data_IF_302055712724
#
_entry.id   IF_302055712724
#
_cell.length_a   1.000
_cell.length_b   1.000
_cell.length_c   1.000
_cell.angle_alpha   90.00
_cell.angle_beta   90.00
_cell.angle_gamma   90.00
#
_symmetry.space_group_name_H-M   'P 1'
#
loop_
_entity.id
_entity.type
_entity.pdbx_description
1 polymer ?
#
# COMPACT_ATOMS: atom_id res chain seq x y z
N UNK A 1 -7.77 -72.54 21.88
CA UNK A 1 -6.25 -71.64 21.87
C UNK A 1 -6.90 -70.89 22.19
N UNK A 2 -7.19 -69.99 23.54
CA UNK A 2 -7.38 -68.58 23.96
C UNK A 2 -6.99 -67.51 24.22
N UNK A 3 -6.77 -66.64 23.59
CA UNK A 3 -5.77 -65.61 23.41
C UNK A 3 -6.80 -64.56 24.50
N UNK A 4 -5.69 -64.49 25.88
CA UNK A 4 -6.22 -63.93 26.90
C UNK A 4 -5.34 -62.62 26.58
N UNK A 5 -6.06 -61.10 26.49
CA UNK A 5 -4.82 -60.20 25.55
C UNK A 5 -5.57 -59.33 27.73
N UNK A 6 -4.29 -59.12 27.88
CA UNK A 6 -4.08 -57.71 28.82
C UNK A 6 -4.37 -56.85 29.22
N UNK A 7 -5.26 -56.57 30.13
CA UNK A 7 -5.81 -54.95 30.57
C UNK A 7 -5.21 -54.00 30.40
N UNK A 8 -4.07 -53.96 30.74
CA UNK A 8 -3.23 -53.08 30.79
C UNK A 8 -2.51 -52.79 29.22
N UNK A 9 -1.86 -53.64 28.53
CA UNK A 9 -1.64 -53.25 27.10
C UNK A 9 -2.76 -52.11 26.54
N UNK A 10 -4.27 -52.72 27.07
CA UNK A 10 -5.14 -52.16 25.90
C UNK A 10 -5.08 -51.10 26.58
N UNK A 11 -4.90 -50.63 27.49
CA UNK A 11 -5.55 -49.16 28.28
C UNK A 11 -4.02 -48.36 27.81
N UNK A 12 -2.74 -48.97 27.70
CA UNK A 12 -1.83 -48.24 26.97
C UNK A 12 -1.33 -48.06 25.45
N UNK A 13 -2.44 -48.88 25.01
CA UNK A 13 -2.66 -48.55 23.44
C UNK A 13 -3.84 -47.08 23.50
N UNK A 14 -4.84 -47.26 24.32
CA UNK A 14 -6.04 -46.59 23.80
C UNK A 14 -5.28 -45.27 24.26
N UNK A 15 -4.26 -44.63 25.15
CA UNK A 15 -4.04 -43.56 25.87
C UNK A 15 -2.77 -43.04 24.74
N UNK A 16 -2.01 -44.26 23.93
CA UNK A 16 -1.09 -43.65 23.01
C UNK A 16 -2.33 -43.08 21.73
N UNK A 17 -3.27 -43.56 21.21
CA UNK A 17 -4.34 -43.15 20.26
C UNK A 17 -5.08 -41.76 20.67
N UNK A 18 -5.05 -41.79 21.65
CA UNK A 18 -5.71 -40.53 22.61
C UNK A 18 -4.64 -39.00 22.21
N UNK A 19 -3.46 -39.88 22.72
CA UNK A 19 -2.60 -38.86 22.68
C UNK A 19 -2.22 -38.13 20.95
N UNK A 20 -2.20 -39.28 20.42
CA UNK A 20 -1.72 -39.20 18.66
C UNK A 20 -3.14 -38.31 17.98
N UNK A 21 -4.38 -38.19 18.17
CA UNK A 21 -5.53 -37.44 17.83
C UNK A 21 -5.70 -36.17 18.93
N UNK A 22 -5.00 -36.30 20.06
CA UNK A 22 -4.77 -34.36 20.32
C UNK A 22 -3.59 -33.55 19.55
N UNK A 23 -2.99 -34.89 18.83
CA UNK A 23 -1.96 -34.21 18.54
C UNK A 23 -1.82 -33.36 17.39
N UNK A 24 -3.20 -34.25 16.64
CA UNK A 24 -3.44 -34.16 14.93
C UNK A 24 -4.67 -33.25 14.97
N UNK A 25 -4.93 -32.77 16.53
CA UNK A 25 -6.33 -31.91 16.64
C UNK A 25 -5.21 -29.97 16.25
N UNK A 26 -4.01 -30.34 16.75
CA UNK A 26 -3.09 -29.35 17.22
C UNK A 26 -2.16 -28.71 15.99
N UNK A 27 -2.44 -28.97 14.66
CA UNK A 27 -1.55 -28.67 13.44
C UNK A 27 -2.30 -28.63 12.50
N UNK A 28 -3.47 -27.50 12.43
CA UNK A 28 -3.84 -26.79 11.61
C UNK A 28 -3.15 -25.44 12.30
N UNK A 29 -1.79 -25.65 11.85
CA UNK A 29 -0.95 -24.38 11.35
C UNK A 29 -1.84 -23.84 10.35
N UNK A 30 -2.37 -22.66 10.65
CA UNK A 30 -3.50 -21.53 9.45
C UNK A 30 -2.01 -21.36 8.65
N UNK A 31 -2.45 -21.91 7.61
CA UNK A 31 -1.50 -21.78 6.45
C UNK A 31 -1.38 -19.83 6.32
N UNK A 32 -0.28 -19.05 6.40
CA UNK A 32 -0.01 -17.97 5.86
C UNK A 32 -1.57 -17.39 5.06
N UNK A 33 -2.14 -16.62 5.03
CA UNK A 33 -2.97 -15.99 4.34
C UNK A 33 -2.10 -15.35 3.16
N UNK A 34 -2.78 -16.03 1.91
CA UNK A 34 -2.07 -15.03 0.86
C UNK A 34 -2.96 -13.88 0.95
N UNK A 35 -2.75 -12.87 1.08
CA UNK A 35 -3.08 -11.51 0.70
C UNK A 35 -3.95 -11.25 -0.58
N UNK A 36 -3.05 -11.75 -1.64
CA UNK A 36 -3.50 -11.31 -3.37
C UNK A 36 -4.84 -11.79 -3.30
N UNK A 37 -5.21 -13.09 -2.75
CA UNK A 37 -6.06 -13.72 -2.90
C UNK A 37 -7.85 -13.62 -1.98
N UNK A 38 -6.98 -13.60 -0.29
CA UNK A 38 -7.73 -13.29 0.77
C UNK A 38 -8.41 -11.97 0.91
N UNK A 39 -7.81 -11.46 0.51
CA UNK A 39 -7.62 -9.46 1.03
C UNK A 39 -7.95 -8.63 0.41
N UNK A 40 -6.79 -8.51 -0.43
CA UNK A 40 -6.79 -7.40 -1.88
C UNK A 40 -8.33 -7.35 -2.42
N UNK A 41 -8.69 -8.51 -3.15
CA UNK A 41 -10.16 -8.35 -3.54
C UNK A 41 -10.83 -7.76 -2.96
N UNK A 42 -11.08 -8.62 -1.70
CA UNK A 42 -12.16 -7.14 -0.71
C UNK A 42 -12.03 -6.05 -0.41
N UNK A 43 -10.45 -5.79 -0.66
CA UNK A 43 -10.37 -4.18 -0.50
C UNK A 43 -10.92 -3.62 -1.92
N UNK A 44 -10.72 -4.41 -2.62
CA UNK A 44 -10.48 -3.22 -4.04
C UNK A 44 -13.01 -3.65 -4.21
N UNK A 45 -13.34 -4.81 -3.24
CA UNK A 45 -15.14 -4.57 -3.26
C UNK A 45 -15.44 -3.75 -2.54
N UNK A 46 -15.07 -3.14 -1.09
CA UNK A 46 -15.05 -2.34 -0.29
C UNK A 46 -14.90 -0.85 -0.79
N UNK A 47 -13.90 -0.89 -1.41
CA UNK A 47 -13.86 0.81 -2.59
C UNK A 47 -14.55 1.43 -3.32
N UNK A 48 -14.96 0.06 -4.17
CA UNK A 48 -16.08 0.63 -5.39
C UNK A 48 -17.58 0.50 -4.38
N UNK A 49 -17.65 0.10 -3.58
CA UNK A 49 -19.16 0.27 -2.26
C UNK A 49 -18.70 1.52 -2.11
N UNK A 50 -17.74 1.90 -1.17
CA UNK A 50 -17.30 3.66 -1.53
C UNK A 50 -17.98 4.45 -1.95
N UNK A 51 -17.30 4.57 -3.74
CA UNK A 51 -17.59 4.80 -4.96
C UNK A 51 -19.31 4.51 -5.02
N UNK A 52 -19.52 3.57 -4.88
CA UNK A 52 -21.23 3.53 -4.93
C UNK A 52 -22.11 4.70 -3.94
N UNK A 53 -21.39 5.26 -2.98
CA UNK A 53 -21.95 5.73 -1.72
C UNK A 53 -22.87 4.46 -0.52
N UNK A 54 -22.24 3.56 -0.90
CA UNK A 54 -22.68 2.05 0.15
C UNK A 54 -22.24 1.78 0.85
N UNK A 55 -21.65 2.92 1.89
CA UNK A 55 -21.21 2.91 3.01
C UNK A 55 -21.00 1.79 3.57
N UNK A 56 -22.44 1.11 3.92
CA UNK A 56 -22.75 0.25 4.89
C UNK A 56 -22.05 -1.31 4.53
N UNK A 57 -22.22 -1.50 3.09
CA UNK A 57 -22.26 -2.56 2.17
C UNK A 57 -20.18 -2.34 2.63
N UNK A 58 -19.87 -1.20 2.38
CA UNK A 58 -18.10 -0.97 2.53
C UNK A 58 -17.88 -1.32 3.62
N UNK A 59 -18.55 -1.14 4.51
CA UNK A 59 -17.77 -1.41 6.30
C UNK A 59 -18.19 -2.97 6.28
N UNK A 60 -18.92 -3.31 6.09
CA UNK A 60 -19.12 -4.86 6.04
C UNK A 60 -18.28 -5.92 5.37
N UNK A 61 -17.60 -5.40 3.81
CA UNK A 61 -16.49 -6.05 3.11
C UNK A 61 -15.33 -5.48 4.18
N UNK A 62 -15.30 -4.18 4.53
CA UNK A 62 -14.06 -4.16 5.40
C UNK A 62 -13.91 -5.07 6.39
N UNK A 63 -15.10 -5.10 7.18
CA UNK A 63 -14.83 -6.26 8.15
C UNK A 63 -14.59 -7.87 7.87
N UNK A 64 -15.26 -8.14 7.06
CA UNK A 64 -14.66 -9.08 5.90
C UNK A 64 -13.31 -9.38 5.67
N UNK A 65 -12.68 -8.44 4.99
CA UNK A 65 -11.35 -8.73 4.53
C UNK A 65 -10.23 -8.49 5.94
N UNK A 66 -10.84 -8.06 7.05
CA UNK A 66 -9.86 -7.87 8.06
C UNK A 66 -10.20 -9.02 8.80
N UNK A 67 -10.96 -10.05 8.89
CA UNK A 67 -11.25 -11.28 9.06
C UNK A 67 -10.32 -12.64 8.60
N UNK A 68 -10.31 -12.14 6.85
CA UNK A 68 -9.49 -13.21 6.49
C UNK A 68 -7.74 -13.44 6.70
N UNK A 69 -7.26 -12.29 7.68
CA UNK A 69 -5.88 -12.27 7.67
C UNK A 69 -5.59 -11.54 9.30
N UNK A 70 -4.26 -11.88 9.65
CA UNK A 70 -4.15 -11.14 10.86
C UNK A 70 -3.99 -9.66 10.95
N UNK A 71 -3.33 -9.20 9.82
CA UNK A 71 -3.91 -7.33 9.88
C UNK A 71 -3.94 -6.86 8.66
N UNK A 72 -4.79 -5.59 8.66
CA UNK A 72 -5.02 -4.79 7.41
C UNK A 72 -4.33 -3.61 7.56
N UNK A 73 -4.26 -2.86 6.18
CA UNK A 73 -3.01 -1.97 6.22
C UNK A 73 -3.70 -0.82 6.88
N UNK A 74 -2.92 -0.04 7.09
CA UNK A 74 -3.06 1.38 8.21
C UNK A 74 -4.42 2.56 7.35
N UNK A 75 -4.01 2.19 5.82
CA UNK A 75 -5.13 3.19 5.22
C UNK A 75 -5.95 2.45 4.99
N UNK A 76 -6.46 1.01 4.74
CA UNK A 76 -7.68 0.20 4.71
C UNK A 76 -8.79 0.59 6.22
N UNK A 77 -7.95 0.50 7.50
CA UNK A 77 -8.22 0.69 8.70
C UNK A 77 -9.18 2.28 8.56
N UNK A 78 -8.30 3.04 8.38
CA UNK A 78 -8.56 4.43 8.11
C UNK A 78 -10.06 4.71 7.47
N UNK A 79 -10.12 4.28 5.81
CA UNK A 79 -11.15 3.95 5.13
C UNK A 79 -12.49 3.32 5.98
N UNK A 80 -11.89 2.39 6.42
CA UNK A 80 -13.30 1.38 7.24
C UNK A 80 -13.91 2.27 8.54
N UNK A 81 -13.05 3.41 8.92
CA UNK A 81 -13.31 4.18 10.12
C UNK A 81 -14.33 5.26 9.67
N UNK A 82 -13.74 5.79 8.41
CA UNK A 82 -14.90 7.02 7.55
C UNK A 82 -15.98 6.22 7.29
N UNK A 83 -16.46 5.26 6.65
CA UNK A 83 -17.03 4.13 6.42
C UNK A 83 -18.16 4.28 7.46
N UNK A 84 -17.22 3.78 9.15
CA UNK A 84 -18.52 3.39 10.23
C UNK A 84 -18.57 4.88 10.31
N UNK A 85 -18.29 5.95 10.29
CA UNK A 85 -18.58 7.63 11.16
C UNK A 85 -19.67 8.19 10.16
N UNK A 86 -19.71 7.58 8.64
CA UNK A 86 -20.70 8.18 8.07
C UNK A 86 -21.52 7.07 8.08
N UNK A 87 -22.05 5.84 8.88
CA UNK A 87 -23.16 5.44 8.95
C UNK A 87 -23.47 4.88 10.53
N UNK A 88 -22.81 5.79 11.29
CA UNK A 88 -23.24 5.87 12.99
C UNK A 88 -22.89 4.46 13.45
N UNK A 89 -21.71 4.17 13.25
CA UNK A 89 -21.34 2.61 13.75
C UNK A 89 -20.07 3.07 14.30
N UNK A 90 -20.02 4.29 15.98
CA UNK A 90 -19.15 4.80 15.97
C UNK A 90 -17.95 4.40 16.80
N UNK A 91 -18.67 3.12 17.76
CA UNK A 91 -17.93 2.48 18.46
C UNK A 91 -16.96 1.44 17.56
N UNK A 92 -17.46 1.07 16.33
CA UNK A 92 -16.48 0.26 15.33
C UNK A 92 -15.38 1.49 14.84
N UNK A 93 -15.99 2.36 14.51
CA UNK A 93 -15.11 3.64 14.31
C UNK A 93 -13.71 4.14 15.19
N UNK A 94 -14.10 3.84 16.32
CA UNK A 94 -12.90 3.93 17.10
C UNK A 94 -12.36 2.36 17.42
N UNK A 95 -12.75 1.30 17.16
CA UNK A 95 -11.86 0.12 17.24
C UNK A 95 -10.44 0.27 16.16
N UNK A 96 -11.17 0.85 15.22
CA UNK A 96 -9.91 1.09 13.82
C UNK A 96 -9.04 2.39 13.68
N UNK A 97 -9.50 3.24 14.48
CA UNK A 97 -8.71 4.29 15.24
C UNK A 97 -7.82 3.51 16.15
N UNK A 98 -8.17 2.31 17.06
CA UNK A 98 -7.27 2.18 17.44
C UNK A 98 -6.44 0.95 16.82
N UNK A 99 -6.45 0.33 16.02
CA UNK A 99 -5.66 -0.21 15.08
C UNK A 99 -4.48 0.73 14.54
N UNK A 100 -5.45 2.00 14.02
CA UNK A 100 -4.23 2.60 13.34
C UNK A 100 -3.44 3.40 14.21
N UNK A 101 -3.56 3.56 15.83
CA UNK A 101 -2.14 4.15 16.85
C UNK A 101 -1.75 2.75 17.09
N UNK A 102 -2.30 1.94 16.78
CA UNK A 102 -0.96 0.66 16.89
C UNK A 102 -0.37 0.04 15.65
N UNK A 103 -0.36 0.75 14.57
CA UNK A 103 0.53 0.93 13.50
C UNK A 103 1.45 2.12 13.47
N UNK A 104 1.04 3.31 14.19
CA UNK A 104 1.95 4.02 14.31
C UNK A 104 1.43 5.48 13.73
N UNK A 105 -0.40 5.50 14.08
CA UNK A 105 -0.83 6.74 13.25
C UNK A 105 -0.92 7.58 13.98
N UNK A 106 -0.43 8.81 14.15
CA UNK A 106 -0.65 9.96 15.96
C UNK A 106 -1.77 10.46 15.66
N UNK A 107 -2.13 11.07 16.84
CA UNK A 107 -3.50 11.39 17.27
C UNK A 107 -3.38 12.98 16.64
N UNK A 108 -2.80 13.42 16.59
CA UNK A 108 -2.40 14.87 15.70
C UNK A 108 -2.79 14.70 14.02
N UNK A 109 -2.48 13.71 13.45
CA UNK A 109 -2.78 13.17 12.16
C UNK A 109 -4.31 12.72 12.23
N UNK A 110 -4.90 12.22 13.07
CA UNK A 110 -6.61 11.79 13.21
C UNK A 110 -7.29 13.00 13.38
N UNK A 111 -6.89 13.73 14.56
CA UNK A 111 -7.51 15.13 14.84
C UNK A 111 -7.67 16.03 13.60
N UNK A 112 -7.24 16.06 12.50
CA UNK A 112 -7.15 16.53 11.69
C UNK A 112 -8.31 16.65 10.63
N UNK A 113 -8.62 15.26 10.39
CA UNK A 113 -9.55 14.69 9.48
C UNK A 113 -10.90 14.76 9.72
N UNK A 114 -11.31 15.85 9.15
CA UNK A 114 -12.91 16.04 9.12
C UNK A 114 -13.90 14.59 8.42
N UNK A 115 -13.43 13.72 8.04
CA UNK A 115 -13.85 13.05 8.29
C UNK A 115 -14.32 11.77 9.24
N UNK A 116 -13.67 12.29 10.25
CA UNK A 116 -13.69 11.75 11.43
C UNK A 116 -14.50 12.52 12.65
N UNK A 117 -14.86 13.95 12.28
CA UNK A 117 -15.74 14.71 12.71
C UNK A 117 -16.87 13.91 13.37
N UNK A 118 -17.95 13.20 12.83
CA UNK A 118 -19.14 11.85 14.22
C UNK A 118 -18.09 11.38 15.06
N UNK A 119 -17.32 10.79 15.01
CA UNK A 119 -16.47 9.72 15.99
C UNK A 119 -15.93 10.73 16.98
N UNK A 120 -15.35 11.78 16.58
CA UNK A 120 -14.95 13.30 17.57
C UNK A 120 -16.01 13.59 18.53
N UNK A 121 -17.26 13.93 17.84
CA UNK A 121 -18.03 14.40 18.35
C UNK A 121 -18.40 13.64 19.36
N UNK A 122 -18.90 12.00 19.27
CA UNK A 122 -18.93 11.00 20.21
C UNK A 122 -18.14 10.91 21.36
N UNK A 123 -19.00 10.36 22.55
CA UNK A 123 -18.33 10.24 23.93
C UNK A 123 -17.50 8.81 24.08
N UNK A 124 -16.87 8.48 22.89
CA UNK A 124 -15.91 7.28 22.85
C UNK A 124 -14.48 7.79 22.65
N UNK A 125 -14.85 9.04 21.82
CA UNK A 125 -13.62 9.88 21.65
C UNK A 125 -12.69 10.17 22.74
N UNK A 126 -13.57 10.99 23.56
CA UNK A 126 -12.85 11.17 24.87
C UNK A 126 -12.03 10.24 25.86
N UNK A 127 -12.65 8.86 25.51
CA UNK A 127 -11.76 8.17 25.97
C UNK A 127 -10.59 7.36 25.29
N UNK A 128 -10.62 7.29 24.57
CA UNK A 128 -10.12 6.97 22.86
C UNK A 128 -8.51 7.77 23.21
N UNK A 129 -8.82 9.57 23.13
CA UNK A 129 -7.98 10.37 23.47
C UNK A 129 -7.14 9.83 24.73
N UNK A 130 -7.86 9.79 26.02
CA UNK A 130 -7.28 9.66 27.07
C UNK A 130 -6.51 8.35 27.08
N UNK A 131 -6.58 7.51 26.17
CA UNK A 131 -5.92 6.35 26.64
C UNK A 131 -4.94 6.35 25.17
N UNK A 132 -4.85 7.30 24.26
CA UNK A 132 -3.58 7.23 23.71
C UNK A 132 -2.36 7.49 24.07
N UNK A 133 -1.79 8.13 25.04
CA UNK A 133 -0.49 7.79 25.21
C UNK A 133 -0.19 6.45 25.72
N UNK A 134 -1.16 5.52 26.52
CA UNK A 134 -0.48 4.13 26.48
C UNK A 134 -0.43 3.48 25.52
N UNK A 135 -1.33 3.50 24.01
CA UNK A 135 -1.43 2.88 23.14
C UNK A 135 -0.36 3.26 22.43
N UNK A 136 0.21 4.40 22.37
CA UNK A 136 1.49 5.21 21.89
C UNK A 136 2.93 4.50 22.58
N UNK A 137 2.64 4.14 23.89
CA UNK A 137 4.04 3.42 24.30
C UNK A 137 3.43 2.26 24.05
N UNK A 138 2.68 1.42 23.92
CA UNK A 138 2.70 0.21 23.33
C UNK A 138 2.88 -0.50 21.69
N UNK A 139 2.53 0.58 21.04
CA UNK A 139 3.04 0.38 19.39
C UNK A 139 4.77 0.78 19.41
N UNK A 140 5.38 1.51 20.17
CA UNK A 140 6.60 1.92 20.40
C UNK A 140 7.32 1.01 21.01
N UNK A 141 6.99 0.22 22.18
CA UNK A 141 7.78 -0.70 22.61
C UNK A 141 7.37 -2.36 21.24
N UNK A 142 6.42 -2.51 20.65
CA UNK A 142 6.00 -3.74 20.22
C UNK A 142 6.62 -3.66 18.47
N UNK A 143 7.04 -2.42 18.13
CA UNK A 143 7.44 -2.00 16.97
C UNK A 143 8.76 -1.96 16.84
N UNK A 144 9.65 -2.46 15.68
CA UNK A 144 10.97 -2.58 15.34
C UNK A 144 11.69 -0.77 14.80
N UNK A 145 11.39 0.01 16.23
CA UNK A 145 12.10 1.53 15.56
C UNK A 145 13.61 1.57 15.59
N UNK A 146 13.99 0.55 15.72
CA UNK A 146 15.59 0.65 15.68
C UNK A 146 15.83 0.25 14.31
N UNK A 147 15.19 -0.38 13.56
CA UNK A 147 15.11 -1.15 11.93
C UNK A 147 14.46 -0.10 11.49
N UNK A 148 13.46 0.54 11.90
CA UNK A 148 13.06 2.18 10.83
C UNK A 148 13.96 2.72 10.51
N UNK A 149 14.89 3.68 11.82
CA UNK A 149 15.43 4.09 12.08
C UNK A 149 16.97 3.88 10.95
N UNK A 150 17.32 2.18 11.14
CA UNK A 150 18.34 2.06 10.42
C UNK A 150 17.75 1.99 8.57
N UNK A 151 16.75 1.51 8.21
CA UNK A 151 16.20 2.22 7.01
C UNK A 151 15.97 3.39 6.49
N UNK A 152 15.54 4.75 7.54
CA UNK A 152 15.71 5.66 7.16
C UNK A 152 17.38 6.21 6.91
N UNK A 153 18.07 5.58 7.45
CA UNK A 153 19.67 5.80 7.47
C UNK A 153 20.10 5.67 5.77
N UNK A 154 19.28 4.47 5.12
CA UNK A 154 19.43 4.75 3.77
C UNK A 154 18.76 5.61 2.79
N UNK A 155 17.72 6.00 3.01
CA UNK A 155 17.53 7.34 2.58
C UNK A 155 18.81 8.52 2.58
N UNK A 156 18.64 9.00 3.85
CA UNK A 156 19.58 9.78 4.15
C UNK A 156 21.25 10.01 3.17
N UNK A 157 21.19 8.38 3.69
CA UNK A 157 22.92 8.37 2.73
C UNK A 157 23.13 8.72 1.43
N UNK A 158 21.50 8.01 0.59
CA UNK A 158 21.36 8.10 -0.96
C UNK A 158 20.72 9.86 -1.25
N UNK A 159 20.49 10.44 -0.54
CA UNK A 159 20.04 12.14 -0.43
C UNK A 159 21.57 13.15 -0.65
N UNK A 160 22.45 12.77 0.90
CA UNK A 160 23.49 13.22 1.20
C UNK A 160 24.28 13.91 -0.01
N UNK A 161 24.74 13.27 -1.06
CA UNK A 161 25.80 13.41 -1.75
C UNK A 161 24.91 14.32 -3.24
N UNK A 162 23.60 13.96 -3.16
CA UNK A 162 22.85 14.01 -4.40
C UNK A 162 22.59 15.68 -3.58
N UNK A 163 22.44 15.97 -2.58
CA UNK A 163 22.31 17.31 -2.22
C UNK A 163 23.41 18.17 -1.68
N UNK A 164 24.50 17.52 -2.02
CA UNK A 164 25.78 18.68 -1.48
C UNK A 164 26.26 19.36 -2.65
N UNK A 165 26.73 20.34 -2.52
CA UNK A 165 27.27 21.29 -4.14
C UNK A 165 28.33 20.00 -5.10
N UNK A 166 27.61 20.39 -6.15
CA UNK A 166 27.79 19.63 -7.17
C UNK A 166 26.69 18.17 -7.45
N UNK A 167 26.24 17.76 -6.21
CA UNK A 167 25.44 17.01 -6.81
C UNK A 167 26.00 15.74 -7.97
N UNK A 168 24.45 15.52 -8.59
CA UNK A 168 25.48 13.92 -9.32
C UNK A 168 26.36 13.84 -10.55
N UNK A 169 26.47 15.11 -10.89
CA UNK A 169 27.84 15.66 -11.73
C UNK A 169 28.86 15.47 -11.07
N UNK A 170 29.07 15.92 -9.66
CA UNK A 170 30.52 15.86 -8.90
C UNK A 170 30.50 14.74 -8.40
N UNK A 171 29.31 14.29 -7.51
CA UNK A 171 29.79 12.88 -7.00
C UNK A 171 29.10 11.34 -7.21
N UNK A 172 29.27 11.52 -8.98
CA UNK A 172 28.90 10.16 -9.30
C UNK A 172 29.01 8.70 -9.05
N UNK A 173 30.21 8.61 -8.67
CA UNK A 173 31.21 7.68 -8.48
C UNK A 173 30.59 7.16 -6.93
N UNK A 174 30.72 7.97 -5.90
CA UNK A 174 30.26 7.97 -5.00
C UNK A 174 28.51 7.71 -4.70
N UNK A 175 27.77 8.10 -5.32
CA UNK A 175 26.15 7.97 -5.27
C UNK A 175 26.43 6.83 -5.39
N UNK A 176 27.02 5.90 -6.81
CA UNK A 176 26.87 4.60 -7.41
C UNK A 176 27.35 3.79 -6.24
N UNK A 177 28.57 3.78 -5.65
CA UNK A 177 28.92 3.25 -4.55
C UNK A 177 28.06 2.78 -3.53
N UNK A 178 27.31 4.30 -2.80
CA UNK A 178 26.49 3.97 -1.88
C UNK A 178 24.52 3.35 -2.17
N UNK A 179 24.55 3.32 -3.15
CA UNK A 179 23.59 2.09 -3.98
C UNK A 179 23.80 1.45 -3.91
N UNK A 180 24.66 0.90 -4.19
CA UNK A 180 25.40 -0.62 -4.30
C UNK A 180 25.02 -1.49 -2.91
N UNK A 181 25.35 -0.67 -1.82
CA UNK A 181 25.81 -0.66 -0.38
C UNK A 181 24.82 -0.55 0.06
N UNK A 182 23.63 0.36 -0.24
CA UNK A 182 22.46 0.01 0.35
C UNK A 182 21.47 -0.60 -0.32
N UNK A 183 21.65 -1.18 -1.61
CA UNK A 183 21.13 -2.25 -1.99
C UNK A 183 21.27 -3.70 -0.84
N UNK A 184 22.52 -4.09 -0.68
CA UNK A 184 23.47 -5.23 0.40
C UNK A 184 22.99 -5.40 1.55
N UNK A 185 22.27 -3.68 2.24
CA UNK A 185 22.14 -3.43 3.48
C UNK A 185 20.78 -4.05 3.82
N UNK A 186 19.57 -3.38 2.63
CA UNK A 186 18.22 -3.67 2.77
C UNK A 186 18.33 -5.18 2.39
N UNK A 187 18.68 -5.75 1.67
CA UNK A 187 18.57 -7.17 1.50
C UNK A 187 19.14 -8.01 2.38
N UNK A 188 19.74 -7.69 3.10
CA UNK A 188 20.72 -8.22 4.66
C UNK A 188 19.14 -8.21 5.44
N UNK A 189 18.87 -7.26 5.58
CA UNK A 189 17.41 -6.37 6.78
C UNK A 189 16.38 -7.80 6.55
N UNK A 190 16.32 -7.68 5.12
CA UNK A 190 14.74 -8.43 4.19
C UNK A 190 15.19 -9.93 4.45
N UNK A 191 16.58 -10.28 4.50
CA UNK A 191 16.43 -11.63 4.90
C UNK A 191 16.47 -11.84 6.33
N UNK A 192 16.80 -10.85 7.24
CA UNK A 192 17.01 -11.23 8.80
C UNK A 192 15.45 -10.94 9.44
N UNK A 193 14.77 -10.03 8.69
CA UNK A 193 13.74 -9.51 9.58
C UNK A 193 12.42 -10.08 8.58
N UNK A 194 12.46 -10.25 7.09
CA UNK A 194 11.26 -10.18 6.47
C UNK A 194 11.30 -8.71 5.94
N UNK A 195 10.13 -8.71 4.64
CA UNK A 195 10.18 -7.45 4.42
C UNK A 195 9.65 -6.09 5.22
N UNK A 196 9.92 -5.46 5.51
CA UNK A 196 10.14 -4.24 6.40
C UNK A 196 8.83 -3.51 5.73
N UNK A 197 7.26 -3.76 5.93
CA UNK A 197 6.12 -2.84 6.11
C UNK A 197 5.59 -2.84 7.42
N UNK A 198 4.32 -2.07 7.83
CA UNK A 198 3.57 -1.56 8.33
C UNK A 198 4.01 -2.29 9.98
N UNK A 199 3.79 -3.77 9.91
CA UNK A 199 3.51 -4.42 11.07
C UNK A 199 4.99 -4.41 11.58
N UNK A 200 6.04 -4.36 10.90
CA UNK A 200 7.30 -4.78 11.29
C UNK A 200 8.22 -3.33 12.00
N UNK A 201 7.67 -2.11 11.33
CA UNK A 201 8.46 -0.96 11.43
C UNK A 201 7.53 -0.08 11.76
N UNK A 202 6.17 -0.72 11.80
CA UNK A 202 4.84 0.90 11.85
C UNK A 202 5.04 1.71 10.36
N UNK A 203 3.83 2.96 10.15
CA UNK A 203 3.94 3.43 9.63
C UNK A 203 4.17 4.80 10.53
N UNK A 204 4.93 5.66 10.12
CA UNK A 204 5.27 7.60 10.76
C UNK A 204 3.84 7.66 11.50
N UNK A 205 4.13 8.78 11.47
CA UNK A 205 2.99 10.00 12.45
C UNK A 205 1.17 9.51 11.03
N UNK A 206 1.95 9.62 9.92
CA UNK A 206 0.62 9.49 8.61
C UNK A 206 0.38 8.64 7.98
N UNK A 207 -0.76 8.16 7.22
CA UNK A 207 -1.16 7.51 6.52
C UNK A 207 0.08 6.96 5.19
N UNK A 208 1.65 6.60 5.74
CA UNK A 208 2.85 6.56 4.44
C UNK A 208 2.31 5.75 3.95
N UNK A 209 2.17 5.95 2.32
CA UNK A 209 2.00 4.91 1.16
C UNK A 209 3.25 4.33 0.66
N UNK A 210 4.42 4.69 1.05
CA UNK A 210 5.34 4.08 0.90
C UNK A 210 6.76 4.52 1.76
N UNK A 211 7.34 3.37 2.32
CA UNK A 211 8.34 4.14 3.23
C UNK A 211 9.90 4.30 2.88
N UNK A 212 10.36 5.61 3.84
CA UNK A 212 11.69 6.48 2.98
C UNK A 212 12.85 5.44 2.03
N UNK A 213 12.97 4.30 2.60
CA UNK A 213 13.70 3.35 2.09
C UNK A 213 13.28 2.63 0.64
N UNK A 214 12.17 2.52 0.16
CA UNK A 214 12.02 2.46 -0.98
C UNK A 214 12.32 2.90 -1.99
N UNK A 215 13.15 4.31 -1.56
CA UNK A 215 14.27 4.70 -2.50
C UNK A 215 15.18 3.82 -3.36
N UNK A 216 15.73 3.50 -2.71
CA UNK A 216 16.79 1.88 -2.50
C UNK A 216 16.18 1.41 -4.33
N UNK A 217 15.25 0.47 -3.72
CA UNK A 217 14.77 -0.33 -4.77
C UNK A 217 14.48 0.97 -6.31
N UNK A 218 13.77 2.38 -6.41
CA UNK A 218 13.41 2.75 -7.29
C UNK A 218 14.83 3.37 -7.97
N UNK A 219 15.76 3.31 -7.60
CA UNK A 219 16.91 3.49 -8.49
C UNK A 219 17.51 2.17 -8.73
N UNK A 220 17.21 1.00 -8.58
CA UNK A 220 17.53 0.15 -9.26
C UNK A 220 16.98 -0.57 -10.52
N UNK A 221 16.70 0.20 -11.63
CA UNK A 221 16.12 0.06 -12.98
C UNK A 221 17.28 -1.00 -13.97
N UNK A 222 16.57 -1.20 -14.63
CA UNK A 222 16.98 -2.12 -15.59
C UNK A 222 17.95 -1.37 -16.65
N UNK A 223 17.92 -0.04 -17.32
CA UNK A 223 18.48 1.16 -17.73
C UNK A 223 20.04 0.99 -17.18
N UNK A 224 20.18 1.15 -15.45
CA UNK A 224 21.46 0.96 -14.85
C UNK A 224 21.87 -0.30 -14.52
N UNK A 225 21.47 -1.73 -14.70
CA UNK A 225 21.65 -3.12 -14.39
C UNK A 225 21.11 -3.20 -13.20
N UNK A 226 20.44 -2.84 -12.31
CA UNK A 226 20.44 -2.42 -11.25
C UNK A 226 19.61 -3.62 -10.24
N UNK A 227 19.54 -4.06 -9.13
CA UNK A 227 18.84 -5.30 -8.65
C UNK A 227 17.40 -5.52 -8.96
N UNK A 228 17.09 -6.58 -9.18
CA UNK A 228 15.88 -6.86 -9.73
C UNK A 228 14.93 -7.30 -8.56
N UNK A 229 14.15 -6.19 -7.98
CA UNK A 229 13.36 -6.82 -6.23
C UNK A 229 12.05 -7.20 -6.90
N UNK A 230 11.69 -7.35 -8.22
CA UNK A 230 10.33 -8.27 -8.79
C UNK A 230 9.53 -9.56 -7.68
N UNK A 231 10.96 -10.42 -6.98
CA UNK A 231 10.51 -11.56 -6.53
C UNK A 231 10.11 -10.88 -5.30
N UNK A 232 11.32 -10.27 -4.66
CA UNK A 232 10.88 -9.14 -3.38
C UNK A 232 9.47 -8.93 -2.71
N UNK A 233 9.39 -8.28 -3.44
CA UNK A 233 8.10 -7.46 -3.76
C UNK A 233 6.56 -8.02 -3.86
N UNK A 234 7.25 -8.92 -5.26
CA UNK A 234 5.97 -9.75 -5.24
C UNK A 234 5.54 -10.75 -3.70
N UNK A 235 6.26 -11.67 -3.53
CA UNK A 235 6.55 -11.88 -2.21
C UNK A 235 5.76 -10.87 -0.95
N UNK A 236 6.53 -9.58 -0.69
CA UNK A 236 6.16 -8.92 0.29
C UNK A 236 4.47 -9.30 -0.18
N UNK A 237 3.91 -8.32 -0.90
CA UNK A 237 2.55 -8.49 -1.43
C UNK A 237 1.43 -9.71 -0.39
N UNK A 238 2.34 -10.78 -1.00
CA UNK A 238 1.39 -12.31 -0.93
C UNK A 238 1.27 -11.84 0.55
N UNK A 239 2.86 -11.49 1.39
CA UNK A 239 2.55 -12.03 2.77
C UNK A 239 1.95 -10.72 3.54
N UNK A 240 1.51 -9.63 3.16
CA UNK A 240 0.62 -8.57 3.54
C UNK A 240 1.45 -7.57 4.17
N UNK A 241 2.84 -7.56 3.30
CA UNK A 241 4.02 -6.94 4.18
C UNK A 241 4.27 -5.22 3.48
N UNK A 242 3.44 -5.49 1.95
CA UNK A 242 3.32 -4.37 0.80
C UNK A 242 2.39 -4.05 0.40
N UNK A 243 1.90 -3.22 0.04
CA UNK A 243 0.23 -2.49 -0.71
C UNK A 243 0.96 -3.07 -2.01
N UNK A 244 0.06 -3.95 -2.89
CA UNK A 244 -0.09 -3.63 -4.01
C UNK A 244 0.42 -2.68 -5.33
N UNK A 245 -0.20 -1.31 -4.72
CA UNK A 245 -0.34 -0.25 -5.84
C UNK A 245 1.34 -0.42 -5.67
N UNK A 246 1.80 -0.11 -4.27
CA UNK A 246 3.39 0.64 -4.39
C UNK A 246 4.24 -0.74 -4.77
N UNK A 247 4.02 -1.81 -4.78
CA UNK A 247 4.67 -2.65 -5.37
C UNK A 247 4.94 -2.62 -7.15
N UNK A 248 3.24 -2.39 -7.70
CA UNK A 248 3.57 -1.99 -9.07
C UNK A 248 4.13 -1.12 -9.02
N UNK A 249 4.10 0.17 -8.66
CA UNK A 249 4.52 1.65 -8.83
C UNK A 249 6.20 0.85 -9.05
N UNK A 250 6.70 0.49 -8.01
CA UNK A 250 8.10 0.09 -7.58
C UNK A 250 8.54 -0.60 -9.24
N UNK A 251 8.25 -1.48 -9.17
CA UNK A 251 8.16 -2.77 -10.63
C UNK A 251 8.28 -1.98 -11.72
N UNK A 252 7.24 -1.12 -12.01
CA UNK A 252 7.31 -0.37 -13.38
C UNK A 252 8.66 1.02 -13.40
N UNK A 253 9.09 1.67 -11.98
CA UNK A 253 9.66 2.55 -12.06
C UNK A 253 11.18 1.60 -12.22
N UNK A 254 11.60 0.37 -11.84
CA UNK A 254 12.79 -0.71 -12.24
C UNK A 254 12.71 -0.81 -13.89
N UNK A 255 11.23 -1.41 -14.37
CA UNK A 255 11.49 -1.65 -15.80
C UNK A 255 11.92 -0.18 -16.59
N UNK A 256 11.52 0.98 -15.74
CA UNK A 256 11.44 2.23 -16.89
C UNK A 256 9.98 2.05 -17.82
N UNK A 257 8.84 1.25 -17.50
CA UNK A 257 8.35 1.30 -18.33
C UNK A 257 6.29 0.87 -17.19
N UNK A 258 5.33 1.42 -18.06
CA UNK A 258 4.18 1.53 -17.32
C UNK A 258 3.48 0.45 -17.40
N UNK A 259 3.97 -1.03 -16.95
CA UNK A 259 3.41 -2.44 -17.07
C UNK A 259 2.38 -2.73 -16.68
N UNK A 260 2.38 -2.29 -14.95
CA UNK A 260 1.13 -2.65 -14.32
C UNK A 260 0.31 -1.37 -14.32
N UNK A 261 0.73 -0.42 -15.00
CA UNK A 261 -0.11 1.14 -14.97
C UNK A 261 -0.50 1.39 -13.85
N UNK A 262 0.79 1.65 -13.21
CA UNK A 262 0.71 2.23 -11.94
C UNK A 262 0.66 4.07 -12.07
N UNK A 263 0.87 4.46 -12.87
CA UNK A 263 0.41 5.81 -13.41
C UNK A 263 -0.62 5.49 -14.57
N UNK A 264 -1.81 5.70 -13.93
CA UNK A 264 -3.28 6.06 -14.81
C UNK A 264 -3.89 7.06 -15.48
N UNK A 265 -2.80 8.27 -14.27
CA UNK A 265 -3.52 9.43 -15.67
C UNK A 265 -2.19 10.38 -15.90
N UNK A 266 -2.32 11.26 -16.38
CA UNK A 266 -1.65 12.29 -17.21
C UNK A 266 -1.87 13.72 -16.66
N UNK A 267 -1.11 14.68 -16.61
CA UNK A 267 -0.99 16.16 -16.53
C UNK A 267 -0.27 16.76 -17.59
N UNK A 268 -1.13 17.32 -18.32
CA UNK A 268 0.23 18.53 -18.88
C UNK A 268 0.04 19.85 -18.96
N UNK A 269 1.19 20.50 -18.39
CA UNK A 269 1.38 21.70 -17.45
C UNK A 269 2.38 22.20 -18.95
N UNK A 270 2.10 23.39 -19.11
CA UNK A 270 3.06 24.51 -20.21
C UNK A 270 4.07 25.18 -19.17
N UNK A 271 4.99 25.30 -19.79
CA UNK A 271 6.23 26.42 -19.54
C UNK A 271 5.16 28.15 -19.36
N UNK A 272 4.09 28.43 -19.87
CA UNK A 272 3.65 29.40 -20.38
C UNK A 272 2.29 28.91 -19.97
N UNK A 273 1.45 29.37 -19.20
CA UNK A 273 0.01 28.41 -18.83
C UNK A 273 -0.76 28.70 -20.24
N UNK A 274 -0.54 29.74 -20.85
CA UNK A 274 -1.42 30.30 -22.30
C UNK A 274 -1.16 29.51 -23.21
N UNK A 275 -0.33 28.76 -23.33
CA UNK A 275 -0.01 27.34 -24.77
C UNK A 275 -0.72 26.17 -24.18
N UNK A 276 -1.42 26.31 -23.04
CA UNK A 276 -2.54 24.97 -22.96
C UNK A 276 -3.36 25.19 -22.48
N UNK A 277 -4.20 26.71 -22.90
CA UNK A 277 -5.60 27.22 -22.48
C UNK A 277 -6.42 26.94 -23.23
N UNK A 278 -6.18 26.84 -24.32
CA UNK A 278 -7.09 26.93 -25.66
C UNK A 278 -6.45 25.53 -26.73
N UNK A 279 -6.72 24.36 -25.98
CA UNK A 279 -6.81 23.10 -27.13
C UNK A 279 -7.89 22.94 -27.64
N UNK A 280 -7.99 22.59 -28.63
CA UNK A 280 -9.09 22.13 -29.66
C UNK A 280 -10.15 20.88 -28.98
N UNK A 281 -9.40 20.13 -28.75
CA UNK A 281 -9.76 18.90 -28.23
C UNK A 281 -10.18 19.20 -26.49
N UNK A 282 -9.30 19.27 -25.72
CA UNK A 282 -9.49 19.46 -24.63
C UNK A 282 -9.36 20.18 -23.71
N UNK A 283 -9.59 21.73 -24.33
CA UNK A 283 -9.80 23.01 -23.65
C UNK A 283 -8.32 23.38 -23.00
N UNK A 284 -8.65 23.72 -21.30
CA UNK A 284 -7.69 24.14 -20.55
C UNK A 284 -6.52 22.52 -19.96
N UNK A 285 -5.66 22.54 -21.21
CA UNK A 285 -5.18 21.34 -20.58
C UNK A 285 -4.64 21.64 -19.24
N UNK A 286 -4.15 22.02 -18.74
CA UNK A 286 -3.87 22.55 -17.19
C UNK A 286 -4.13 21.68 -15.97
N UNK A 287 -5.58 21.96 -16.15
CA UNK A 287 -6.99 22.00 -15.17
C UNK A 287 -7.61 20.47 -15.85
N UNK A 288 -7.26 19.71 -16.40
CA UNK A 288 -7.33 18.80 -16.63
C UNK A 288 -6.67 17.18 -16.73
N UNK A 289 -7.30 16.28 -16.28
CA UNK A 289 -6.44 14.67 -16.21
C UNK A 289 -7.01 13.87 -17.40
N UNK A 290 -5.70 13.66 -18.08
CA UNK A 290 -5.90 13.14 -19.29
C UNK A 290 -5.86 11.37 -18.75
N UNK A 291 -6.13 10.24 -19.75
CA UNK A 291 -5.86 9.63 -19.90
C UNK A 291 -4.75 8.89 -20.60
N UNK A 292 -3.56 7.94 -20.93
CA UNK A 292 -2.94 7.70 -22.06
C UNK A 292 -4.36 6.38 -23.01
N UNK A 293 -4.12 6.51 -24.51
CA UNK A 293 -4.70 5.64 -25.43
C UNK A 293 -4.19 4.25 -25.25
N UNK A 294 -4.26 3.23 -25.02
CA UNK A 294 -4.21 1.45 -25.02
C UNK A 294 -4.60 1.24 -25.63
N UNK A 295 -4.29 -0.28 -26.13
CA UNK A 295 -4.94 -1.20 -26.98
C UNK A 295 -5.92 -1.68 -26.34
N UNK A 296 -6.91 -2.32 -26.47
CA UNK A 296 -7.71 -3.74 -25.78
C UNK A 296 -6.40 -4.62 -25.19
N UNK A 297 -5.86 -5.18 -26.00
CA UNK A 297 -4.67 -6.01 -25.81
C UNK A 297 -3.62 -5.76 -24.74
N UNK A 298 -2.99 -4.31 -25.11
CA UNK A 298 -2.15 -4.07 -23.86
C UNK A 298 -2.93 -3.41 -22.47
N UNK A 299 -4.02 -2.91 -22.60
CA UNK A 299 -5.06 -3.43 -21.04
C UNK A 299 -4.57 -4.70 -20.51
N UNK A 300 -5.37 -5.48 -21.00
CA UNK A 300 -6.12 -6.84 -21.02
C UNK A 300 -4.24 -7.54 -20.02
N UNK A 301 -3.10 -7.23 -20.94
CA UNK A 301 -2.20 -7.80 -20.59
C UNK A 301 -1.20 -6.93 -19.07
N UNK A 302 -1.75 -5.73 -18.44
CA UNK A 302 -1.58 -4.95 -17.87
C UNK A 302 -2.48 -5.50 -16.70
N UNK A 303 -3.71 -5.67 -17.23
CA UNK A 303 -4.70 -6.70 -15.90
C UNK A 303 -4.55 -7.94 -15.54
N UNK A 304 -3.82 -8.97 -16.54
CA UNK A 304 -3.56 -9.96 -16.20
C UNK A 304 -2.36 -10.11 -14.90
N UNK A 305 -1.22 -9.27 -15.47
CA UNK A 305 0.21 -8.58 -14.35
C UNK A 305 -0.86 -7.91 -13.11
N UNK A 306 -1.46 -7.46 -13.20
CA UNK A 306 -1.97 -6.73 -11.78
C UNK A 306 -2.98 -7.67 -11.08
N UNK A 307 -3.88 -8.60 -11.72
CA UNK A 307 -4.59 -9.82 -11.14
C UNK A 307 -3.58 -10.50 -10.57
N UNK A 308 -2.49 -10.53 -11.02
CA UNK A 308 -1.34 -12.00 -10.15
C UNK A 308 -0.84 -11.15 -9.19
N UNK A 309 -0.86 -9.54 -8.84
CA UNK A 309 -0.14 -9.14 -7.26
C UNK A 309 -1.21 -8.61 -6.87
N UNK A 310 -2.54 -8.64 -7.23
CA UNK A 310 -4.03 -8.85 -6.39
C UNK A 310 -4.24 -7.33 -6.39
N UNK A 311 -4.17 -6.97 -7.57
CA UNK A 311 -4.81 -5.45 -8.12
C UNK A 311 -6.02 -5.63 -8.83
N UNK A 312 -6.84 -5.01 -8.80
CA UNK A 312 -7.93 -4.39 -9.69
C UNK A 312 -7.80 -4.21 -10.96
N UNK A 313 -8.40 -4.43 -12.06
CA UNK A 313 -8.19 -3.76 -13.37
C UNK A 313 -7.98 -2.36 -13.49
N UNK A 314 -7.68 -1.83 -14.23
CA UNK A 314 -6.99 -0.52 -14.34
C UNK A 314 -7.77 0.60 -14.75
N UNK A 315 -9.18 -0.11 -15.38
CA UNK A 315 -10.51 0.61 -15.76
C UNK A 315 -10.91 0.57 -14.11
N UNK A 316 -11.11 0.52 -12.85
CA UNK A 316 -11.28 0.33 -11.34
C UNK A 316 -10.10 1.27 -11.09
N UNK A 317 -9.45 1.33 -11.42
CA UNK A 317 -7.99 1.95 -11.01
C UNK A 317 -8.34 3.12 -10.91
N UNK A 318 -8.51 3.92 -12.29
CA UNK A 318 -8.82 4.97 -12.92
C UNK A 318 -10.00 5.73 -12.07
N UNK A 319 -11.07 4.68 -12.08
CA UNK A 319 -12.43 5.30 -11.34
C UNK A 319 -12.24 5.64 -9.83
N UNK A 320 -11.39 5.24 -8.91
CA UNK A 320 -10.42 5.09 -7.61
C UNK A 320 -10.00 6.70 -7.89
N UNK A 321 -8.96 7.03 -8.92
CA UNK A 321 -8.35 8.00 -8.66
C UNK A 321 -9.48 9.24 -9.12
N UNK A 322 -10.27 8.92 -9.91
CA UNK A 322 -11.54 9.81 -10.44
C UNK A 322 -12.24 10.37 -9.06
N UNK A 323 -12.48 9.63 -8.39
CA UNK A 323 -13.44 9.57 -6.85
C UNK A 323 -12.73 10.14 -5.83
N UNK A 324 -11.32 9.76 -5.49
CA UNK A 324 -10.65 10.34 -4.81
C UNK A 324 -10.20 12.11 -5.11
N UNK A 325 -10.31 12.60 -6.29
CA UNK A 325 -9.93 13.67 -6.52
C UNK A 325 -11.56 14.92 -6.09
N UNK A 326 -12.50 14.50 -5.63
CA UNK A 326 -14.04 14.99 -5.60
C UNK A 326 -14.23 14.90 -4.25
N UNK A 327 -13.73 13.34 -3.77
CA UNK A 327 -13.73 13.45 -2.21
C UNK A 327 -12.66 12.57 -1.58
N UNK A 328 -12.20 13.25 -0.72
CA UNK A 328 -11.09 13.26 -0.22
C UNK A 328 -11.20 12.39 1.16
N UNK A 329 -12.77 12.34 1.99
CA UNK A 329 -12.53 12.07 2.90
C UNK A 329 -11.98 10.05 3.02
N UNK A 330 -11.73 9.72 1.80
CA UNK A 330 -11.29 8.44 1.85
C UNK A 330 -10.29 8.26 1.08
N UNK A 331 -9.19 7.65 1.41
CA UNK A 331 -7.98 7.47 1.08
C UNK A 331 -7.64 6.69 -0.09
N UNK A 332 -8.35 6.74 -1.19
CA UNK A 332 -8.36 5.53 -2.46
C UNK A 332 -7.14 6.65 -3.51
N UNK A 333 -6.95 7.58 -2.95
CA UNK A 333 -5.96 8.10 -4.49
C UNK A 333 -4.49 7.54 -3.80
N UNK A 334 -3.47 7.36 -4.91
CA UNK A 334 -1.81 7.70 -4.74
C UNK A 334 -1.67 8.48 -5.47
N UNK A 335 -0.48 8.86 -4.79
CA UNK A 335 0.17 10.41 -5.02
C UNK A 335 0.72 9.66 -7.10
N UNK A 336 1.63 8.93 -6.97
CA UNK A 336 2.58 8.51 -8.11
C UNK A 336 1.30 8.48 -9.19
N UNK A 337 -0.06 7.81 -9.18
CA UNK A 337 -0.63 7.60 -10.31
C UNK A 337 -1.14 8.73 -11.26
N UNK A 338 -0.51 9.62 -11.07
CA UNK A 338 -0.40 10.82 -11.85
C UNK A 338 0.65 11.16 -12.50
N UNK A 339 0.83 11.20 -13.95
CA UNK A 339 2.27 11.22 -14.37
C UNK A 339 2.13 13.00 -14.66
N UNK A 340 3.15 13.86 -14.27
CA UNK A 340 2.99 15.35 -14.79
C UNK A 340 3.80 15.50 -15.88
N UNK A 341 3.46 15.92 -17.17
CA UNK A 341 4.54 16.33 -18.31
C UNK A 341 4.46 17.71 -18.50
N UNK A 342 6.38 18.58 -17.99
CA UNK A 342 6.18 19.74 -18.13
C UNK A 342 6.69 19.90 -19.41
N UNK A 343 6.14 20.75 -20.43
CA UNK A 343 6.04 21.40 -22.29
C UNK A 343 6.62 22.51 -22.47
N UNK A 344 7.17 22.48 -23.36
CA UNK A 344 7.98 24.30 -23.54
C UNK A 344 6.98 25.25 -24.59
N UNK A 345 6.05 24.03 -25.13
CA UNK A 345 4.93 24.92 -25.81
C UNK A 345 4.00 24.45 -26.82
N UNK A 346 3.38 25.44 -26.55
CA UNK A 346 1.75 24.70 -27.52
C UNK A 346 1.60 23.43 -28.51
N UNK A 347 2.65 23.80 -29.51
CA UNK A 347 2.77 22.20 -30.57
C UNK A 347 3.39 21.46 -29.80
N UNK A 348 4.28 21.07 -28.49
CA UNK A 348 4.69 20.34 -27.75
C UNK A 348 3.66 19.67 -27.15
N UNK A 349 2.88 20.13 -26.51
CA UNK A 349 1.97 20.33 -25.82
C UNK A 349 0.68 19.41 -26.80
N UNK A 350 0.56 19.74 -27.86
CA UNK A 350 -0.75 18.69 -28.84
C UNK A 350 -0.02 18.07 -29.11
N UNK A 351 1.37 17.27 -29.46
CA UNK A 351 2.05 16.37 -29.66
C UNK A 351 2.03 15.32 -28.85
N UNK A 352 1.88 15.47 -27.74
CA UNK A 352 1.69 14.80 -26.06
C UNK A 352 0.48 14.18 -26.14
N UNK A 353 -0.83 15.24 -26.75
CA UNK A 353 -1.88 14.87 -26.16
C UNK A 353 -2.38 13.69 -27.63
N UNK A 354 -2.06 13.92 -28.43
CA UNK A 354 -2.24 13.12 -29.62
C UNK A 354 -2.61 11.33 -29.16
N UNK A 355 -2.02 10.88 -28.01
CA UNK A 355 -2.01 9.53 -27.60
C UNK A 355 -2.76 9.46 -26.24
N UNK A 356 -3.68 10.91 -25.97
CA UNK A 356 -4.43 10.44 -24.96
C UNK A 356 -5.61 10.62 -25.07
N UNK A 357 -6.33 10.53 -24.27
CA UNK A 357 -8.07 10.99 -23.97
C UNK A 357 -8.46 11.68 -22.58
N UNK A 358 -9.67 12.06 -22.48
CA UNK A 358 -10.83 12.76 -22.00
C UNK A 358 -10.60 11.69 -20.40
N UNK A 359 -10.00 11.53 -19.03
CA UNK A 359 -11.01 10.75 -18.53
C UNK A 359 -12.25 11.68 -17.99
N UNK A 360 -13.19 10.25 -19.06
CA UNK A 360 -14.30 10.39 -19.17
C UNK A 360 -15.59 10.33 -17.33
#
# INVERSE_FOLDING_TARGET
>A
MQFTFSPTILRQTVAVFFLLALLSYSSQAWAKADYTKAYHPLINKAERLIMAKDHEGALQVYQQAFSEVPHGFARDYYNAAVCAALTGHEKQGINYLEKLVAKGVSLEYLEQQEALDTLRAHKSWKKFVRKYPKRRKAFRENTNIDLRADLDELWARDQYFRQAKGGLRVHADTIRKIEADNVKKLLAWISKHGYPGEELIGVPDTLEQLPRFSIVIQRQTTARNGFDFKTVLTQAVQEGKLDPHAAAYLMDQQQGKNLYRSKVLARVICNKPEDCKDDEEFGDLSSRYLIQRVSEEEEAKANELRQELGLEPVADYREKMRYAMKDDRFKLGYDWAVTNYKVPSKEAAKVLVESMAILD
#
